data_IF_419676302563
#
_entry.id   IF_419676302563
#
_cell.length_a   1.000
_cell.length_b   1.000
_cell.length_c   1.000
_cell.angle_alpha   90.00
_cell.angle_beta   90.00
_cell.angle_gamma   90.00
#
_symmetry.space_group_name_H-M   'P 1'
#
loop_
_entity.id
_entity.type
_entity.pdbx_description
1 polymer ?
#
# COMPACT_ATOMS: atom_id res chain seq x y z
N UNK A 1 -13.68 -27.05 -24.16
CA UNK A 1 -12.44 -26.26 -23.07
C UNK A 1 -11.19 -26.99 -23.68
N UNK A 2 -10.49 -26.58 -24.53
CA UNK A 2 -8.85 -27.29 -24.49
C UNK A 2 -8.20 -26.44 -22.81
N UNK A 3 -7.71 -27.83 -22.60
CA UNK A 3 -6.44 -27.62 -21.45
C UNK A 3 -5.36 -27.23 -22.11
N UNK A 4 -4.98 -25.74 -21.71
CA UNK A 4 -3.90 -25.06 -21.90
C UNK A 4 -3.24 -24.95 -20.75
N UNK A 5 -2.17 -25.60 -21.30
CA UNK A 5 -0.95 -25.61 -19.93
C UNK A 5 0.53 -24.31 -20.28
N UNK A 6 -0.17 -23.54 -19.02
CA UNK A 6 0.51 -22.49 -19.05
C UNK A 6 1.77 -22.30 -18.32
N UNK A 7 3.37 -22.17 -19.20
CA UNK A 7 4.19 -22.44 -18.82
C UNK A 7 5.08 -20.61 -19.00
N UNK A 8 5.29 -20.32 -17.25
CA UNK A 8 6.20 -19.19 -17.09
C UNK A 8 7.38 -19.43 -17.05
N UNK A 9 8.25 -18.36 -17.72
CA UNK A 9 9.96 -18.67 -16.76
C UNK A 9 10.34 -16.29 -17.21
N UNK A 10 10.03 -16.64 -15.87
CA UNK A 10 10.26 -14.98 -14.72
C UNK A 10 11.71 -15.44 -14.98
N UNK A 11 12.31 -13.90 -15.59
CA UNK A 11 13.61 -13.62 -15.27
C UNK A 11 14.57 -13.97 -14.05
N UNK A 12 13.49 -13.27 -12.63
CA UNK A 12 13.96 -13.31 -11.68
C UNK A 12 13.25 -14.69 -11.18
N UNK A 13 13.42 -15.71 -9.97
CA UNK A 13 12.81 -16.52 -9.74
C UNK A 13 13.26 -16.35 -8.03
N UNK A 14 12.47 -17.62 -7.23
CA UNK A 14 13.06 -17.53 -5.69
C UNK A 14 14.00 -18.69 -6.23
N UNK A 15 14.95 -18.77 -5.22
CA UNK A 15 15.70 -20.25 -4.91
C UNK A 15 15.29 -20.89 -3.59
N UNK A 16 15.55 -22.07 -3.32
CA UNK A 16 14.73 -22.85 -2.00
C UNK A 16 14.96 -21.94 -1.24
N UNK A 17 15.58 -21.34 -0.90
CA UNK A 17 15.99 -20.43 0.49
C UNK A 17 15.22 -19.16 0.68
N UNK A 18 14.32 -18.95 -0.56
CA UNK A 18 13.40 -17.98 -0.77
C UNK A 18 14.34 -16.75 -1.11
N UNK A 19 15.42 -16.48 -1.50
CA UNK A 19 16.41 -15.47 -2.22
C UNK A 19 15.91 -15.39 -3.58
N UNK A 20 16.21 -14.10 -4.23
CA UNK A 20 15.45 -13.37 -5.31
C UNK A 20 17.00 -14.20 -6.46
N UNK A 21 16.90 -14.98 -7.50
CA UNK A 21 17.98 -15.75 -8.54
C UNK A 21 17.53 -15.63 -9.40
N UNK A 22 18.52 -15.11 -10.00
CA UNK A 22 18.30 -15.61 -11.82
C UNK A 22 18.16 -16.86 -12.49
N UNK A 23 16.90 -16.29 -13.23
CA UNK A 23 16.12 -18.03 -13.77
C UNK A 23 17.58 -18.50 -14.99
N UNK A 24 18.45 -17.59 -15.44
CA UNK A 24 19.25 -18.46 -16.11
C UNK A 24 20.64 -17.48 -16.07
N UNK A 25 21.30 -17.54 -14.91
CA UNK A 25 22.68 -16.88 -14.56
C UNK A 25 23.67 -16.98 -15.10
N UNK A 26 24.03 -17.49 -16.08
CA UNK A 26 24.83 -17.89 -17.10
C UNK A 26 24.88 -16.87 -18.01
N UNK A 27 24.05 -16.19 -18.56
CA UNK A 27 23.35 -15.80 -19.92
C UNK A 27 22.93 -14.08 -19.26
N UNK A 28 22.40 -14.36 -17.87
CA UNK A 28 22.01 -12.89 -17.53
C UNK A 28 22.09 -13.07 -15.68
N UNK A 29 23.27 -12.51 -15.45
CA UNK A 29 23.31 -12.31 -13.52
C UNK A 29 22.28 -11.97 -12.65
N UNK A 30 22.30 -12.30 -12.13
CA UNK A 30 20.98 -11.35 -10.69
C UNK A 30 21.33 -9.99 -10.63
N UNK A 31 22.66 -9.09 -10.20
CA UNK A 31 22.99 -8.21 -10.68
C UNK A 31 22.54 -7.16 -11.94
N UNK A 32 22.78 -7.90 -13.34
CA UNK A 32 22.39 -7.29 -14.26
C UNK A 32 21.13 -7.28 -14.34
N UNK A 33 19.91 -8.74 -13.96
CA UNK A 33 18.94 -8.05 -14.00
C UNK A 33 17.87 -7.06 -12.94
N UNK A 34 18.78 -6.94 -11.64
CA UNK A 34 18.60 -5.56 -10.79
C UNK A 34 18.82 -4.00 -11.16
N UNK A 35 19.83 -4.25 -11.98
CA UNK A 35 20.34 -2.99 -12.23
C UNK A 35 19.00 -2.77 -13.80
N UNK A 36 18.33 -3.84 -14.88
CA UNK A 36 17.74 -3.79 -15.81
C UNK A 36 16.25 -3.00 -15.28
N UNK A 37 15.94 -4.21 -14.16
CA UNK A 37 14.58 -3.96 -13.21
C UNK A 37 14.97 -2.23 -12.76
N UNK A 38 15.53 -2.07 -12.47
CA UNK A 38 15.70 -0.25 -11.45
C UNK A 38 15.49 1.02 -13.16
N UNK A 39 16.25 0.65 -14.23
CA UNK A 39 16.28 1.34 -15.13
C UNK A 39 14.67 1.53 -15.85
N UNK A 40 13.77 0.29 -15.62
CA UNK A 40 13.04 0.32 -16.89
C UNK A 40 11.34 0.54 -16.07
N UNK A 41 10.06 0.89 -16.39
CA UNK A 41 8.99 1.21 -15.92
C UNK A 41 8.85 -0.19 -15.79
N UNK A 42 7.89 -0.11 -14.49
CA UNK A 42 7.64 -1.28 -13.64
C UNK A 42 6.58 -1.93 -14.47
N UNK A 43 5.41 -1.37 -14.94
CA UNK A 43 4.89 -2.02 -15.73
C UNK A 43 5.11 -3.44 -16.96
N UNK A 44 6.36 -2.66 -17.44
CA UNK A 44 7.21 -3.12 -18.50
C UNK A 44 7.63 -4.23 -18.17
N UNK A 45 8.45 -4.07 -17.01
CA UNK A 45 9.25 -4.83 -16.48
C UNK A 45 8.42 -6.18 -15.80
N UNK A 46 7.19 -6.05 -15.61
CA UNK A 46 6.56 -6.79 -15.03
C UNK A 46 5.41 -7.88 -15.96
N UNK A 47 5.36 -7.12 -17.23
CA UNK A 47 5.15 -8.00 -18.38
C UNK A 47 6.19 -8.82 -19.39
N UNK A 48 6.97 -8.63 -19.56
CA UNK A 48 8.56 -8.54 -20.61
C UNK A 48 9.27 -9.33 -19.92
N UNK A 49 9.62 -9.16 -18.28
CA UNK A 49 10.92 -9.93 -17.81
C UNK A 49 10.50 -11.05 -17.04
N UNK A 50 8.98 -10.78 -16.07
CA UNK A 50 8.39 -11.50 -15.04
C UNK A 50 7.23 -12.25 -15.99
N UNK A 51 6.62 -11.83 -16.55
CA UNK A 51 6.05 -12.95 -17.73
C UNK A 51 4.71 -12.51 -17.12
N UNK A 52 4.07 -11.73 -16.34
CA UNK A 52 2.91 -11.17 -15.41
C UNK A 52 2.25 -9.71 -16.56
N UNK A 53 1.73 -10.14 -17.84
CA UNK A 53 0.88 -8.97 -18.18
C UNK A 53 -0.03 -8.88 -17.50
N UNK A 54 -0.85 -7.39 -16.77
CA UNK A 54 -1.29 -7.56 -16.82
C UNK A 54 -2.76 -6.95 -17.37
N UNK A 55 -4.22 -7.21 -16.88
CA UNK A 55 -4.86 -7.01 -17.71
C UNK A 55 -5.81 -5.26 -17.06
N UNK A 56 -5.93 -4.15 -17.32
CA UNK A 56 -6.93 -3.45 -17.06
C UNK A 56 -8.40 -3.34 -16.63
N UNK A 57 -8.89 -5.02 -17.65
CA UNK A 57 -9.91 -5.16 -17.49
C UNK A 57 -10.09 -5.46 -16.00
N UNK A 58 -11.28 -5.14 -15.35
CA UNK A 58 -11.47 -5.63 -13.67
C UNK A 58 -10.45 -5.11 -12.77
N UNK A 59 -9.58 -4.26 -12.89
CA UNK A 59 -8.70 -3.09 -11.74
C UNK A 59 -9.94 -2.42 -10.80
N UNK A 60 -9.94 -2.52 -9.47
CA UNK A 60 -10.50 -2.16 -8.59
C UNK A 60 -10.10 -0.80 -8.19
N UNK A 61 -8.87 -0.21 -8.73
CA UNK A 61 -8.48 1.08 -8.25
C UNK A 61 -7.24 1.32 -10.03
N UNK A 62 -7.88 2.05 -11.38
CA UNK A 62 -7.21 2.34 -12.43
C UNK A 62 -5.89 3.02 -11.95
N UNK A 63 -5.19 2.75 -12.60
CA UNK A 63 -3.60 3.67 -12.75
C UNK A 63 -3.96 5.23 -12.73
N UNK A 64 -4.71 5.12 -14.32
CA UNK A 64 -5.24 6.35 -14.31
C UNK A 64 -5.91 7.40 -13.50
N UNK A 65 -6.75 7.05 -12.44
CA UNK A 65 -6.99 7.23 -11.10
C UNK A 65 -5.83 8.46 -10.26
N UNK A 66 -4.57 7.56 -10.08
CA UNK A 66 -3.75 8.48 -9.29
C UNK A 66 -2.86 9.65 -10.04
N UNK A 67 -3.15 10.42 -8.98
CA UNK A 67 -2.23 12.18 -9.63
C UNK A 67 -0.60 11.97 -9.44
N UNK A 68 -0.26 12.49 -10.41
CA UNK A 68 1.42 12.65 -10.22
C UNK A 68 2.08 13.71 -9.44
N UNK A 69 2.44 13.45 -8.78
CA UNK A 69 3.28 14.63 -7.87
C UNK A 69 4.74 15.23 -8.68
N UNK A 70 4.60 16.03 -9.14
CA UNK A 70 6.19 15.84 -10.12
C UNK A 70 7.18 17.01 -9.24
N UNK A 71 6.91 17.43 -7.92
CA UNK A 71 7.80 18.17 -7.23
C UNK A 71 8.82 17.45 -6.25
N UNK A 72 9.97 17.81 -6.09
CA UNK A 72 10.80 17.12 -5.48
C UNK A 72 10.23 16.85 -4.06
N UNK A 73 9.75 18.12 -3.44
CA UNK A 73 9.47 17.84 -2.49
C UNK A 73 8.01 17.58 -1.88
N UNK A 74 7.37 16.38 -1.07
CA UNK A 74 6.28 16.40 -1.54
C UNK A 74 5.37 17.77 -0.42
N UNK A 75 3.89 18.11 -1.16
CA UNK A 75 3.52 19.40 0.16
C UNK A 75 3.25 19.08 1.70
N UNK A 76 3.31 20.08 2.16
CA UNK A 76 3.15 20.06 3.75
C UNK A 76 1.71 19.67 3.86
N UNK A 77 2.02 18.53 4.64
CA UNK A 77 0.97 17.66 5.21
C UNK A 77 0.33 18.56 6.32
N UNK A 78 -1.29 18.08 6.81
CA UNK A 78 -1.36 18.47 7.93
C UNK A 78 -1.64 17.48 9.25
N UNK A 79 -1.61 16.17 8.54
CA UNK A 79 -1.81 15.15 8.76
C UNK A 79 -1.20 13.78 8.50
N UNK A 80 -0.47 12.78 9.34
CA UNK A 80 0.38 11.56 8.22
C UNK A 80 -0.18 10.14 8.83
N UNK A 81 0.03 9.42 8.32
CA UNK A 81 -0.59 8.14 8.57
C UNK A 81 0.45 6.88 7.82
N UNK A 82 0.89 6.12 9.21
CA UNK A 82 1.66 4.99 8.75
C UNK A 82 0.95 3.69 8.80
N UNK A 83 1.20 2.90 8.04
CA UNK A 83 0.23 1.89 7.91
C UNK A 83 1.07 0.81 7.65
N UNK A 84 1.06 -0.47 8.47
CA UNK A 84 1.76 -1.82 7.89
C UNK A 84 0.58 -2.85 7.87
N UNK A 85 0.75 -3.65 6.32
CA UNK A 85 0.52 -4.84 6.75
C UNK A 85 1.62 -5.89 7.07
N UNK A 86 1.46 -6.99 7.89
CA UNK A 86 2.81 -7.72 8.43
C UNK A 86 2.65 -9.24 8.02
N UNK A 87 3.26 -9.57 7.47
CA UNK A 87 2.84 -11.34 6.66
C UNK A 87 2.62 -12.19 7.97
N UNK A 88 2.01 -13.15 7.85
CA UNK A 88 1.01 -13.87 8.85
C UNK A 88 2.21 -14.53 9.90
N UNK A 89 2.87 -15.59 9.37
CA UNK A 89 4.13 -16.13 9.87
C UNK A 89 5.20 -16.26 9.83
N UNK A 90 6.29 -16.15 10.63
CA UNK A 90 7.80 -15.81 11.09
C UNK A 90 8.62 -16.81 10.23
N UNK A 91 7.55 -18.20 10.00
CA UNK A 91 8.84 -19.20 9.05
C UNK A 91 8.30 -19.29 7.62
N UNK A 92 7.46 -18.37 7.09
CA UNK A 92 6.80 -18.17 5.71
C UNK A 92 7.94 -17.17 5.20
N UNK A 93 9.29 -17.95 4.64
CA UNK A 93 10.15 -16.38 4.35
C UNK A 93 9.60 -15.91 2.55
N UNK A 94 8.70 -16.30 2.35
CA UNK A 94 7.64 -15.85 0.92
C UNK A 94 6.93 -14.33 1.40
N UNK A 95 6.29 -14.42 2.28
CA UNK A 95 5.36 -13.25 2.84
C UNK A 95 6.29 -12.02 2.91
N UNK A 96 5.78 -11.07 2.17
CA UNK A 96 6.03 -9.42 2.31
C UNK A 96 5.67 -8.96 3.42
N UNK A 97 6.05 -8.07 4.18
CA UNK A 97 5.86 -7.22 5.02
C UNK A 97 5.73 -5.79 4.31
N UNK A 98 4.50 -4.92 4.39
CA UNK A 98 4.52 -3.67 3.73
C UNK A 98 3.86 -2.78 4.40
N UNK A 99 4.73 -1.35 4.62
CA UNK A 99 4.61 -0.41 5.01
C UNK A 99 4.65 0.53 4.40
N UNK A 100 3.26 1.31 4.27
CA UNK A 100 3.07 3.01 3.99
C UNK A 100 3.32 4.01 4.60
N UNK A 101 3.48 4.72 4.07
CA UNK A 101 3.27 6.27 4.80
C UNK A 101 2.52 7.28 3.64
N UNK A 102 1.47 7.98 4.61
CA UNK A 102 0.35 8.83 3.88
C UNK A 102 0.67 10.28 4.51
N UNK A 103 0.36 11.08 3.72
CA UNK A 103 -0.34 12.51 4.16
C UNK A 103 -1.86 13.05 3.89
N UNK A 104 -2.31 14.26 4.37
CA UNK A 104 -3.14 14.91 4.13
C UNK A 104 -2.75 16.41 3.74
N UNK A 105 -3.39 16.71 2.83
CA UNK A 105 -2.48 17.99 2.73
C UNK A 105 -3.55 18.81 1.47
N UNK A 106 -3.98 20.10 1.91
CA UNK A 106 -4.80 21.18 1.26
C UNK A 106 -4.64 21.50 -0.30
N UNK A 107 -5.06 20.95 -1.29
CA UNK A 107 -4.57 21.21 -2.37
C UNK A 107 -5.28 23.12 -2.83
N UNK A 108 -4.44 24.31 -3.17
CA UNK A 108 -5.17 25.28 -3.69
C UNK A 108 -5.98 25.34 -4.36
N UNK A 109 -5.35 24.74 -5.73
CA UNK A 109 -5.86 24.67 -6.80
C UNK A 109 -7.73 24.01 -6.89
N UNK A 110 -8.05 22.94 -5.85
CA UNK A 110 -8.98 22.51 -5.89
C UNK A 110 -10.23 22.86 -4.86
N UNK A 111 -9.13 23.46 -3.81
CA UNK A 111 -9.73 23.90 -2.84
C UNK A 111 -10.08 23.07 -1.67
N UNK A 112 -9.61 22.01 -2.14
CA UNK A 112 -10.19 20.40 -1.32
C UNK A 112 -8.69 20.02 -0.72
N UNK A 113 -9.16 19.11 0.60
CA UNK A 113 -8.00 18.22 1.14
C UNK A 113 -7.89 17.05 0.09
N UNK A 114 -6.71 16.60 -0.22
CA UNK A 114 -5.94 15.53 -0.73
C UNK A 114 -5.53 14.43 -0.07
N UNK A 115 -5.02 13.34 -0.49
CA UNK A 115 -4.22 12.39 -0.16
C UNK A 115 -2.58 12.33 -0.76
N UNK A 116 -1.49 12.31 -0.04
CA UNK A 116 -0.50 11.65 -1.18
C UNK A 116 0.12 10.67 -0.29
N UNK A 117 0.46 9.57 -0.87
CA UNK A 117 2.01 8.68 -0.51
C UNK A 117 2.84 9.55 -0.46
N UNK A 118 3.69 8.84 0.65
CA UNK A 118 4.85 9.88 0.72
C UNK A 118 6.37 9.07 0.81
N UNK A 119 5.78 7.70 1.34
CA UNK A 119 6.87 6.43 1.57
C UNK A 119 6.32 5.11 1.31
N UNK A 120 7.04 4.31 0.72
CA UNK A 120 6.63 2.63 0.78
C UNK A 120 7.54 1.96 0.75
N UNK A 121 7.45 0.84 2.09
CA UNK A 121 8.87 -0.48 2.00
C UNK A 121 8.08 -1.45 1.32
N UNK A 122 8.38 -2.49 0.96
CA UNK A 122 7.87 -4.01 0.75
C UNK A 122 9.37 -4.58 0.98
N UNK A 123 9.48 -5.36 2.29
CA UNK A 123 10.56 -6.30 2.27
C UNK A 123 9.85 -7.57 3.00
N UNK A 124 10.89 -8.75 3.10
CA UNK A 124 10.52 -9.76 3.68
C UNK A 124 11.91 -9.46 4.91
N UNK A 125 10.93 -9.46 5.95
CA UNK A 125 11.95 -8.79 7.32
C UNK A 125 11.52 -10.47 8.44
N UNK A 126 12.40 -10.68 9.29
CA UNK A 126 12.03 -11.72 10.55
C UNK A 126 11.40 -10.61 11.62
N UNK A 127 10.80 -10.70 12.79
CA UNK A 127 10.07 -9.91 13.01
C UNK A 127 11.03 -8.98 14.10
N UNK A 128 12.27 -9.14 14.36
CA UNK A 128 13.44 -8.19 15.10
C UNK A 128 13.91 -7.18 14.28
N UNK A 129 14.00 -7.57 12.49
CA UNK A 129 14.07 -6.68 11.68
C UNK A 129 13.23 -5.81 11.56
N UNK A 130 11.59 -6.25 11.52
CA UNK A 130 10.33 -5.72 11.19
C UNK A 130 10.29 -4.82 12.03
N UNK A 131 10.77 -5.00 13.42
CA UNK A 131 10.48 -4.57 14.60
C UNK A 131 11.19 -3.04 14.44
N UNK A 132 12.50 -3.16 14.23
CA UNK A 132 13.46 -1.85 13.80
C UNK A 132 13.46 -1.15 12.57
N UNK A 133 12.40 -1.79 11.38
CA UNK A 133 12.45 -0.80 10.08
C UNK A 133 10.66 -0.12 11.24
N UNK A 134 10.20 -0.49 11.51
CA UNK A 134 8.65 0.41 12.05
C UNK A 134 9.24 1.54 13.02
N UNK A 135 9.97 1.38 13.81
CA UNK A 135 11.00 2.09 14.76
C UNK A 135 11.73 3.26 14.05
N UNK A 136 12.07 2.42 13.08
CA UNK A 136 13.02 3.89 12.16
C UNK A 136 11.98 5.02 11.56
N UNK A 137 11.65 4.08 10.68
CA UNK A 137 10.58 4.76 10.24
C UNK A 137 9.26 5.67 10.84
N UNK A 138 8.98 5.44 12.14
CA UNK A 138 8.41 6.17 12.74
C UNK A 138 8.88 7.66 13.15
N UNK A 139 10.35 7.49 13.63
CA UNK A 139 11.04 8.50 14.01
C UNK A 139 11.13 9.42 13.21
N UNK A 140 11.20 9.02 11.20
CA UNK A 140 11.83 9.69 10.50
C UNK A 140 10.70 10.24 9.98
N UNK A 141 9.51 9.65 10.63
CA UNK A 141 8.33 10.47 9.43
C UNK A 141 7.18 11.32 10.70
N UNK A 142 7.79 10.54 11.76
CA UNK A 142 6.63 11.31 13.14
C UNK A 142 5.44 10.88 12.23
N UNK A 143 4.35 9.75 12.48
CA UNK A 143 3.46 9.84 11.80
C UNK A 143 2.37 10.46 12.78
N UNK A 144 0.91 11.25 12.93
CA UNK A 144 0.12 11.31 13.66
C UNK A 144 -0.88 9.43 14.34
N UNK A 145 -0.26 8.91 13.46
CA UNK A 145 -1.29 7.78 13.36
C UNK A 145 -0.20 6.83 12.96
N UNK A 146 0.04 5.27 13.60
CA UNK A 146 0.73 4.29 13.40
C UNK A 146 -0.53 3.35 13.19
N UNK A 147 -0.53 2.35 11.93
CA UNK A 147 -1.47 1.53 12.15
C UNK A 147 -1.15 0.30 11.70
N UNK A 148 -1.86 -0.90 12.47
CA UNK A 148 -1.21 -2.11 12.18
C UNK A 148 -2.28 -3.30 11.94
N UNK A 149 -2.54 -3.88 11.10
CA UNK A 149 -3.74 -5.17 10.85
C UNK A 149 -3.47 -5.80 12.04
N UNK A 150 -4.42 -6.16 12.83
CA UNK A 150 -4.37 -7.09 13.41
C UNK A 150 -4.62 -9.53 13.41
N UNK A 151 -2.87 -9.17 12.64
CA UNK A 151 -3.29 -10.54 12.40
C UNK A 151 -1.83 -10.81 12.67
N UNK A 152 -1.30 -12.50 12.85
CA UNK A 152 -0.61 -12.90 13.90
C UNK A 152 0.31 -11.91 14.24
N UNK A 153 1.83 -12.13 13.31
CA UNK A 153 2.64 -10.77 13.42
C UNK A 153 2.60 -9.36 13.82
N UNK A 154 1.23 -8.77 13.36
CA UNK A 154 0.72 -7.58 13.55
C UNK A 154 0.55 -7.27 14.79
N UNK A 155 -0.67 -8.59 15.32
CA UNK A 155 -0.66 -8.16 16.79
C UNK A 155 0.51 -8.28 17.77
N UNK A 156 1.64 -8.96 17.35
CA UNK A 156 2.96 -9.29 18.76
C UNK A 156 3.54 -7.51 18.57
N UNK A 157 3.88 -7.27 17.22
CA UNK A 157 4.32 -5.98 16.67
C UNK A 157 3.72 -4.52 17.58
N UNK A 158 2.37 -4.59 17.43
CA UNK A 158 1.88 -3.79 18.12
C UNK A 158 1.85 -3.87 19.52
N UNK A 159 2.20 -4.79 20.52
CA UNK A 159 1.93 -4.77 21.67
C UNK A 159 3.44 -4.44 21.87
N UNK A 160 4.54 -4.53 21.20
CA UNK A 160 6.13 -4.42 21.47
C UNK A 160 6.14 -2.81 21.58
N UNK A 161 5.86 -2.22 20.01
CA UNK A 161 6.29 -1.22 19.70
C UNK A 161 5.00 -0.43 20.23
N UNK A 162 3.88 -0.57 21.24
CA UNK A 162 3.17 0.38 22.17
C UNK A 162 3.76 0.12 23.73
N UNK A 163 4.55 -0.69 23.93
CA UNK A 163 5.69 -0.84 25.48
C UNK A 163 6.44 0.01 25.35
N UNK A 164 6.81 0.45 23.93
CA UNK A 164 8.38 1.61 23.61
C UNK A 164 7.63 3.14 23.71
N UNK A 165 5.77 3.07 23.81
CA UNK A 165 5.84 4.41 24.21
C UNK A 165 5.33 5.61 22.53
N UNK A 166 5.10 4.21 21.69
CA UNK A 166 4.83 4.70 20.23
C UNK A 166 3.06 4.33 20.07
N UNK A 167 2.41 5.09 20.01
CA UNK A 167 0.95 5.84 19.80
C UNK A 167 0.88 4.57 18.72
N UNK A 168 0.29 3.31 18.52
CA UNK A 168 0.29 2.25 18.00
C UNK A 168 -1.34 1.90 17.68
N UNK A 169 -2.31 2.12 16.55
CA UNK A 169 -3.95 1.47 16.69
C UNK A 169 -3.67 0.85 15.69
N UNK A 170 -4.70 -0.66 16.63
CA UNK A 170 -4.83 -1.87 16.06
C UNK A 170 -6.53 -2.02 14.85
N UNK A 171 -6.14 -2.47 13.44
CA UNK A 171 -7.16 -2.59 12.27
C UNK A 171 -7.19 -3.83 12.82
N UNK A 172 -9.15 -4.44 12.78
CA UNK A 172 -9.41 -5.80 12.90
C UNK A 172 -10.57 -5.64 11.61
N UNK A 173 -10.55 -5.77 10.58
CA UNK A 173 -11.62 -6.12 9.71
C UNK A 173 -12.82 -6.64 10.11
N UNK A 174 -13.38 -5.99 9.77
CA UNK A 174 -15.34 -6.23 10.48
C UNK A 174 -15.75 -7.70 9.72
N UNK A 175 -16.74 -8.44 10.34
CA UNK A 175 -17.12 -9.28 9.48
C UNK A 175 -17.87 -9.17 8.56
N UNK A 176 -16.93 -9.69 7.12
CA UNK A 176 -17.82 -9.35 5.79
C UNK A 176 -17.02 -8.67 5.28
N UNK A 177 -16.20 -8.27 5.88
CA UNK A 177 -14.88 -7.27 5.25
C UNK A 177 -13.90 -7.91 4.57
N UNK A 178 -13.63 -8.72 3.27
CA UNK A 178 -12.63 -9.28 2.32
C UNK A 178 -12.01 -7.85 2.20
N UNK A 179 -10.64 -8.95 1.67
CA UNK A 179 -10.04 -7.67 0.81
C UNK A 179 -10.29 -6.71 -0.59
N UNK A 180 -11.05 -7.32 -1.20
CA UNK A 180 -12.34 -7.00 -2.49
C UNK A 180 -13.05 -5.77 -1.82
N UNK A 181 -14.29 -6.09 -0.47
CA UNK A 181 -14.50 -4.99 -0.22
C UNK A 181 -13.99 -3.79 0.61
N UNK A 182 -12.99 -4.04 1.29
CA UNK A 182 -11.77 -2.78 1.66
C UNK A 182 -11.62 -1.88 0.39
N UNK A 183 -11.21 -2.69 -0.87
CA UNK A 183 -10.27 -1.90 -1.79
C UNK A 183 -11.76 -1.09 -2.46
N UNK A 184 -12.66 -1.45 -2.46
CA UNK A 184 -13.88 -1.23 -2.92
C UNK A 184 -14.38 0.42 -1.98
N UNK A 185 -14.04 -0.01 -0.78
CA UNK A 185 -14.72 1.09 0.08
C UNK A 185 -13.67 2.82 0.28
N UNK A 186 -12.50 2.27 -0.61
CA UNK A 186 -11.62 3.70 -0.77
C UNK A 186 -11.38 3.56 -2.14
N UNK A 187 -12.07 2.95 -3.38
CA UNK A 187 -11.87 3.18 -4.93
C UNK A 187 -12.37 4.58 -5.24
N UNK A 188 -13.47 4.99 -4.54
CA UNK A 188 -13.97 6.31 -4.83
C UNK A 188 -12.91 7.35 -4.70
N UNK A 189 -12.17 7.01 -3.62
CA UNK A 189 -10.86 8.09 -3.60
C UNK A 189 -9.97 8.14 -4.22
N UNK A 190 -9.41 7.75 -5.08
CA UNK A 190 -8.66 7.28 -6.39
C UNK A 190 -9.61 7.55 -7.74
N UNK A 191 -11.06 7.74 -7.77
CA UNK A 191 -11.47 7.87 -8.72
C UNK A 191 -12.19 9.86 -8.51
N UNK A 192 -12.38 10.02 -7.71
CA UNK A 192 -12.50 11.54 -7.51
C UNK A 192 -11.22 12.18 -7.67
N UNK A 193 -10.10 11.50 -7.74
CA UNK A 193 -8.49 12.32 -8.24
C UNK A 193 -8.07 13.12 -7.16
N UNK A 194 -8.30 12.47 -6.06
CA UNK A 194 -7.61 13.17 -4.80
C UNK A 194 -6.38 12.20 -3.87
N UNK A 195 -6.29 11.32 -4.71
CA UNK A 195 -5.06 10.90 -4.46
C UNK A 195 -3.95 10.16 -5.37
N UNK A 196 -2.41 11.42 -4.68
CA UNK A 196 -0.99 11.56 -5.03
C UNK A 196 -0.29 10.46 -4.83
N UNK A 197 0.64 9.84 -5.80
CA UNK A 197 2.28 9.87 -5.32
C UNK A 197 3.39 10.30 -6.38
N UNK A 198 4.16 10.41 -5.71
CA UNK A 198 5.48 10.87 -6.43
C UNK A 198 5.90 10.35 -7.70
N UNK A 199 6.58 10.79 -8.69
CA UNK A 199 7.39 10.38 -9.57
C UNK A 199 8.23 9.47 -9.66
N UNK A 200 8.46 8.25 -8.20
CA UNK A 200 9.70 7.76 -7.74
C UNK A 200 8.99 5.86 -8.07
N UNK A 201 10.16 5.25 -8.01
CA UNK A 201 9.66 3.87 -8.59
C UNK A 201 9.09 3.13 -7.81
N UNK A 202 9.55 3.61 -6.47
CA UNK A 202 9.24 3.03 -5.03
C UNK A 202 7.50 3.26 -5.31
N UNK A 203 6.79 4.22 -5.65
CA UNK A 203 5.43 4.87 -5.77
C UNK A 203 4.89 4.22 -7.15
N UNK A 204 5.47 3.97 -7.82
CA UNK A 204 5.23 2.82 -8.88
C UNK A 204 4.65 1.89 -8.84
N UNK A 205 5.87 1.45 -7.53
CA UNK A 205 5.55 -0.42 -7.86
C UNK A 205 4.10 -0.62 -6.74
N UNK A 206 3.84 0.86 -5.74
CA UNK A 206 2.29 0.79 -4.97
C UNK A 206 1.36 1.17 -6.49
N UNK A 207 1.30 1.93 -7.06
CA UNK A 207 0.50 2.28 -8.22
C UNK A 207 -0.04 0.32 -9.20
N UNK A 208 0.91 -0.06 -9.40
CA UNK A 208 0.67 -1.06 -10.01
C UNK A 208 0.29 -2.27 -9.30
N UNK A 209 0.81 -2.53 -8.21
CA UNK A 209 0.25 -3.52 -7.37
C UNK A 209 -1.15 -3.09 -7.28
N UNK A 210 -1.88 -1.97 -7.19
CA UNK A 210 -3.25 -1.44 -6.52
C UNK A 210 -3.99 -1.55 -8.05
N UNK A 211 -3.56 -1.41 -9.39
CA UNK A 211 -4.17 -1.55 -10.60
C UNK A 211 -3.93 -3.34 -10.58
N UNK A 212 -3.20 -3.95 -10.29
CA UNK A 212 -3.21 -5.40 -10.96
C UNK A 212 -4.20 -6.58 -9.96
N UNK A 213 -4.45 -5.78 -8.59
CA UNK A 213 -5.35 -6.14 -7.69
C UNK A 213 -7.17 -6.10 -8.47
N UNK A 214 -7.63 -7.32 -8.54
CA UNK A 214 -7.16 -8.45 -7.62
C UNK A 214 -6.77 -9.46 -7.96
N UNK A 215 -6.45 -9.61 -9.73
CA UNK A 215 -5.59 -10.61 -10.20
C UNK A 215 -4.07 -10.61 -10.36
N UNK A 216 -3.81 -9.76 -9.68
CA UNK A 216 -2.56 -9.44 -9.43
C UNK A 216 -1.54 -10.58 -8.45
N UNK A 217 -0.28 -10.60 -8.51
CA UNK A 217 0.55 -11.77 -7.04
C UNK A 217 1.00 -11.68 -6.28
N UNK A 218 0.82 -10.51 -5.94
CA UNK A 218 1.07 -9.57 -4.97
C UNK A 218 -0.37 -9.04 -4.95
N UNK A 219 -0.36 -8.59 -3.04
CA UNK A 219 -1.89 -7.57 -2.95
C UNK A 219 -1.47 -6.99 -1.36
N UNK A 220 -0.05 -7.28 -1.11
CA UNK A 220 0.50 -6.49 0.33
C UNK A 220 0.54 -5.17 0.52
N UNK A 221 0.73 -4.34 -0.48
CA UNK A 221 0.79 -2.94 -0.80
C UNK A 221 -0.81 -2.59 -1.03
N UNK A 222 -1.47 -3.39 -1.54
CA UNK A 222 -2.64 -2.49 -1.68
C UNK A 222 -3.46 -3.09 -0.11
N UNK A 223 -3.68 -3.77 0.81
CA UNK A 223 -3.59 -4.03 2.23
C UNK A 223 -3.01 -3.11 2.66
N UNK A 224 -2.02 -2.52 2.87
CA UNK A 224 -1.08 -1.42 3.48
C UNK A 224 -1.65 -0.36 2.97
N UNK A 225 -1.93 -0.04 2.02
CA UNK A 225 -2.71 1.50 1.28
C UNK A 225 -4.32 1.56 1.46
N UNK A 226 -5.14 0.12 1.80
CA UNK A 226 -6.50 0.27 2.19
C UNK A 226 -6.84 0.61 3.33
N UNK A 227 -6.17 0.03 4.33
CA UNK A 227 -5.66 0.69 5.76
C UNK A 227 -5.56 1.57 5.83
N UNK A 228 -4.53 2.64 5.44
CA UNK A 228 -4.31 4.21 5.29
C UNK A 228 -5.29 4.96 5.21
N UNK A 229 -5.64 4.49 3.79
CA UNK A 229 -7.08 4.85 3.46
C UNK A 229 -8.18 5.16 3.68
N UNK A 230 -8.86 4.16 4.23
CA UNK A 230 -9.82 3.85 4.98
C UNK A 230 -9.44 4.92 6.35
N UNK A 231 -8.16 4.45 7.07
CA UNK A 231 -8.67 5.29 8.50
C UNK A 231 -8.71 6.71 7.86
N UNK A 232 -8.26 7.72 6.98
CA UNK A 232 -8.11 8.75 6.51
C UNK A 232 -9.82 8.86 6.83
N UNK A 233 -10.52 7.98 5.45
CA UNK A 233 -11.74 8.44 5.44
C UNK A 233 -12.95 8.12 6.97
N UNK A 234 -12.55 6.86 7.80
CA UNK A 234 -13.25 6.49 8.81
C UNK A 234 -12.83 7.94 9.79
N UNK A 235 -11.91 8.55 9.75
CA UNK A 235 -11.50 9.71 10.65
C UNK A 235 -11.79 10.94 10.08
N UNK A 236 -12.49 11.56 9.07
CA UNK A 236 -13.23 12.29 8.77
C UNK A 236 -12.16 13.14 8.29
N UNK A 237 -10.96 12.93 7.97
CA UNK A 237 -9.90 13.66 7.67
C UNK A 237 -10.15 14.03 5.79
N UNK A 238 -11.11 13.01 5.12
CA UNK A 238 -11.13 12.99 3.84
C UNK A 238 -12.72 13.46 3.81
N UNK A 239 -13.23 13.99 3.38
CA UNK A 239 -15.13 13.71 2.67
C UNK A 239 -15.04 13.90 1.45
N UNK A 240 -16.03 13.01 0.75
CA UNK A 240 -16.36 12.86 -0.70
C UNK A 240 -17.75 13.79 -0.71
N UNK A 241 -18.22 14.52 -1.66
CA UNK A 241 -19.53 14.79 -1.86
C UNK A 241 -20.59 13.51 -1.65
N UNK A 242 -20.22 12.41 -2.23
CA UNK A 242 -21.23 11.61 -1.40
C UNK A 242 -21.42 10.74 -0.47
N UNK A 243 -20.58 11.59 0.34
CA UNK A 243 -20.74 11.20 2.05
C UNK A 243 -21.82 12.19 2.97
N UNK A 244 -21.29 13.25 1.89
CA UNK A 244 -22.21 14.39 2.59
C UNK A 244 -24.27 13.84 1.91
N UNK A 245 -23.92 13.11 0.63
CA UNK A 245 -25.79 12.93 0.37
C UNK A 245 -25.89 12.02 0.97
N UNK A 246 -24.93 10.97 1.68
CA UNK A 246 -25.42 9.69 2.06
C UNK A 246 -25.84 10.60 3.64
N UNK A 247 -25.01 11.09 4.46
CA UNK A 247 -25.10 11.69 5.78
C UNK A 247 -26.92 12.57 5.65
N UNK A 248 -27.12 12.64 4.36
CA UNK A 248 -28.39 13.54 4.65
C UNK A 248 -29.70 12.50 4.14
N UNK A 249 -29.21 11.37 3.78
CA UNK A 249 -30.12 10.70 3.18
C UNK A 249 -30.62 9.66 4.36
N UNK A 250 -29.54 9.08 5.48
CA UNK A 250 -29.57 8.05 6.24
C UNK A 250 -29.72 9.32 8.03
N UNK A 251 -30.21 10.80 8.05
CA UNK A 251 -30.61 10.99 9.18
C UNK A 251 -29.25 10.90 10.25
N UNK A 252 -28.02 10.93 9.62
CA UNK A 252 -26.54 10.52 10.48
C UNK A 252 -26.64 12.32 10.40
N UNK A 253 -26.58 12.64 11.98
CA UNK A 253 -26.12 14.00 12.68
C UNK A 253 -24.59 14.22 12.02
N UNK A 254 -24.30 14.97 10.91
CA UNK A 254 -22.43 14.73 10.76
C UNK A 254 -21.65 14.46 12.15
N UNK A 255 -20.84 13.90 11.71
CA UNK A 255 -19.65 13.67 12.70
C UNK A 255 -19.03 14.91 12.77
N UNK A 256 -19.20 16.00 13.90
CA UNK A 256 -18.57 16.63 13.91
C UNK A 256 -16.59 16.62 14.62
N UNK A 257 -16.25 17.19 14.03
CA UNK A 257 -14.93 17.16 13.98
C UNK A 257 -14.66 16.34 15.47
N UNK A 258 -14.03 15.06 15.85
CA UNK A 258 -13.24 14.56 16.94
C UNK A 258 -11.79 14.45 16.33
N UNK A 259 -11.23 15.63 16.18
CA UNK A 259 -10.07 15.58 16.15
C UNK A 259 -8.89 14.77 17.16
N UNK A 260 -9.69 13.87 18.27
CA UNK A 260 -8.90 13.30 19.19
C UNK A 260 -9.74 12.09 19.71
N UNK A 261 -9.26 10.98 19.19
CA UNK A 261 -9.74 9.67 19.48
C UNK A 261 -8.74 8.85 19.26
N UNK A 262 -7.76 8.58 19.96
CA UNK A 262 -6.77 7.99 20.17
C UNK A 262 -7.27 6.47 20.80
#
# INVERSE_FOLDING_TARGET
VDDWEVVEFPAIIEDKEGNEASLWPEFWPLEELQAKKASLDVRYWNAQYLQNPVSEEGALIKREWWKIWEDEVPPSCEFTIMSLDAAQEANNRADYNSLTTWGVFFNEETNNYNIILLNSIKQRLEFPELKELCIQEYKDWEPDAFIVEKKSNGAALYQEVRRMGIPVGEFTPGKGQDKISRVNAVSDLFRSGIVWAPDHRWAHEVIEECNDFPSGANDDLVDATTLALMRFRQGGFIRLPSDEEDDMVYGIPGRGKKLYAI
#
